data_IF_725293078967
#
_entry.id   IF_725293078967
#
_cell.length_a   1.000
_cell.length_b   1.000
_cell.length_c   1.000
_cell.angle_alpha   90.00
_cell.angle_beta   90.00
_cell.angle_gamma   90.00
#
_symmetry.space_group_name_H-M   'P 1'
#
loop_
_entity.id
_entity.type
_entity.pdbx_description
1 polymer ?
#
# COMPACT_ATOMS: atom_id res chain seq x y z
N UNK A 1 3.21 -21.45 14.29
CA UNK A 1 2.25 -22.32 13.69
C UNK A 1 2.78 -22.75 12.39
N UNK A 2 3.70 -23.42 12.43
CA UNK A 2 4.13 -24.18 10.87
C UNK A 2 3.36 -24.21 9.90
N UNK A 3 3.71 -23.39 8.43
CA UNK A 3 2.86 -23.35 7.12
C UNK A 3 2.50 -24.31 6.70
N UNK A 4 3.10 -25.87 6.87
CA UNK A 4 2.27 -26.63 6.85
C UNK A 4 1.32 -27.77 7.04
N UNK A 5 0.89 -26.88 8.06
CA UNK A 5 -0.49 -27.38 8.89
C UNK A 5 -2.11 -26.63 8.12
N UNK A 6 -1.61 -25.75 7.33
CA UNK A 6 -2.57 -24.94 6.55
C UNK A 6 -2.59 -25.40 4.99
N UNK A 7 -2.91 -25.87 4.29
CA UNK A 7 -3.19 -26.56 3.05
C UNK A 7 -2.82 -24.94 1.92
N UNK A 8 -1.33 -24.23 2.05
CA UNK A 8 -0.57 -23.07 1.70
C UNK A 8 -0.69 -23.68 0.23
N UNK A 9 -1.19 -22.92 -0.93
CA UNK A 9 -1.33 -23.05 -1.86
C UNK A 9 0.01 -22.41 -2.60
N UNK A 10 0.48 -22.41 -4.17
CA UNK A 10 2.00 -21.70 -4.39
C UNK A 10 1.18 -20.33 -4.49
N UNK A 11 0.00 -20.52 -4.88
CA UNK A 11 -0.70 -18.68 -5.14
C UNK A 11 -0.90 -17.67 -3.94
N UNK A 12 -0.52 -18.43 -2.87
CA UNK A 12 -1.03 -17.41 -1.44
C UNK A 12 0.41 -17.16 -1.14
N UNK A 13 1.36 -18.08 -1.52
CA UNK A 13 2.82 -17.65 -1.53
C UNK A 13 3.73 -16.56 -2.64
N UNK A 14 2.64 -16.58 -4.01
CA UNK A 14 3.25 -15.72 -4.33
C UNK A 14 2.17 -14.41 -4.48
N UNK A 15 1.11 -13.98 -3.91
CA UNK A 15 0.21 -12.81 -3.94
C UNK A 15 0.79 -12.29 -2.63
N UNK A 16 1.40 -12.72 -1.58
CA UNK A 16 1.74 -12.18 -0.08
C UNK A 16 3.45 -12.24 -0.71
N UNK A 17 4.53 -12.82 -1.25
CA UNK A 17 5.47 -12.53 -1.74
C UNK A 17 5.28 -10.94 -2.65
N UNK A 18 4.69 -11.13 -3.64
CA UNK A 18 4.33 -9.24 -4.17
C UNK A 18 4.11 -8.69 -3.55
N UNK A 19 3.53 -8.17 -2.29
CA UNK A 19 3.11 -7.61 -1.46
C UNK A 19 4.52 -7.23 -0.50
N UNK A 20 5.22 -8.58 0.08
CA UNK A 20 6.32 -8.21 0.92
C UNK A 20 7.85 -7.26 0.03
N UNK A 21 7.68 -7.80 -1.11
CA UNK A 21 8.43 -6.96 -2.18
C UNK A 21 8.48 -5.89 -2.40
N UNK A 22 6.96 -5.19 -2.67
CA UNK A 22 6.60 -3.78 -2.58
C UNK A 22 6.73 -3.29 -1.22
N UNK A 23 6.76 -3.56 -0.29
CA UNK A 23 7.20 -3.18 1.23
C UNK A 23 8.31 -3.14 1.02
N UNK A 24 9.46 -3.89 0.73
CA UNK A 24 10.63 -3.77 0.34
C UNK A 24 11.57 -2.95 -0.19
N UNK A 25 10.98 -2.69 -1.60
CA UNK A 25 11.14 -2.20 -2.39
C UNK A 25 11.00 -0.21 -2.16
N UNK A 26 9.77 -0.07 -1.48
CA UNK A 26 9.63 0.74 -1.21
C UNK A 26 10.64 1.67 0.15
N UNK A 27 10.29 0.86 1.12
CA UNK A 27 11.94 1.42 2.43
C UNK A 27 12.94 1.73 1.51
N UNK A 28 13.40 0.19 0.49
CA UNK A 28 14.76 0.31 0.49
C UNK A 28 15.39 1.89 -0.47
N UNK A 29 14.25 2.36 -1.71
CA UNK A 29 14.11 3.47 -2.28
C UNK A 29 14.68 4.72 -1.46
N UNK A 30 13.31 4.88 -0.76
CA UNK A 30 12.99 5.70 0.58
C UNK A 30 14.25 6.07 1.33
N UNK A 31 14.56 4.67 1.67
CA UNK A 31 16.23 4.70 2.42
C UNK A 31 17.03 5.23 1.43
N UNK A 32 17.17 4.67 0.37
CA UNK A 32 18.92 5.27 -0.37
C UNK A 32 18.35 6.60 -1.41
N UNK A 33 17.20 7.27 -0.82
CA UNK A 33 17.02 8.90 -1.21
C UNK A 33 17.47 9.57 0.02
N UNK A 34 17.05 9.34 1.06
CA UNK A 34 17.42 10.06 2.20
C UNK A 34 18.77 10.19 2.57
N UNK A 35 19.74 8.72 2.23
CA UNK A 35 21.01 8.47 2.36
C UNK A 35 21.59 9.74 1.13
N UNK A 36 21.22 9.42 0.27
CA UNK A 36 22.17 10.20 -1.16
C UNK A 36 21.66 11.52 -1.18
N UNK A 37 20.55 12.12 -0.51
CA UNK A 37 19.91 13.88 -0.53
C UNK A 37 20.80 15.18 -0.68
N UNK A 38 21.97 14.91 0.04
CA UNK A 38 22.78 15.61 0.00
C UNK A 38 23.97 15.69 -1.10
N UNK A 39 24.30 14.54 -1.72
CA UNK A 39 25.01 14.40 -2.62
C UNK A 39 24.91 15.35 -4.36
N UNK A 40 24.27 15.22 -4.50
CA UNK A 40 23.96 16.04 -5.80
C UNK A 40 22.57 16.45 -6.37
N UNK A 41 22.16 17.76 -6.86
CA UNK A 41 20.80 17.82 -7.56
C UNK A 41 20.42 16.81 -8.42
N UNK A 42 21.26 16.41 -9.29
CA UNK A 42 20.83 15.59 -9.96
C UNK A 42 20.66 13.94 -9.52
N UNK A 43 21.22 13.66 -8.48
CA UNK A 43 20.81 12.28 -7.91
C UNK A 43 20.05 12.37 -6.74
N UNK A 44 19.81 13.53 -6.41
CA UNK A 44 18.68 13.67 -5.48
C UNK A 44 17.07 13.72 -6.10
N UNK A 45 16.98 14.76 -7.63
CA UNK A 45 16.14 14.32 -8.85
C UNK A 45 15.93 12.87 -8.56
N UNK A 46 16.91 11.86 -9.09
CA UNK A 46 16.62 10.56 -9.38
C UNK A 46 15.67 10.42 -8.46
N UNK A 47 16.74 9.80 -6.92
CA UNK A 47 16.20 9.09 -6.12
C UNK A 47 14.88 10.02 -5.54
N UNK A 48 14.66 10.56 -5.32
CA UNK A 48 13.30 11.56 -5.12
C UNK A 48 12.09 10.95 -6.18
N UNK A 49 12.32 10.51 -6.99
CA UNK A 49 11.37 9.82 -8.16
C UNK A 49 11.04 8.47 -7.53
N UNK A 50 12.50 7.56 -7.47
CA UNK A 50 12.07 6.58 -7.29
C UNK A 50 11.34 6.25 -5.88
N UNK A 51 11.39 7.41 -4.74
CA UNK A 51 10.98 7.03 -3.66
C UNK A 51 9.50 7.24 -3.76
N UNK A 52 9.08 7.63 -4.78
CA UNK A 52 7.92 8.06 -4.97
C UNK A 52 7.10 6.79 -5.55
N UNK A 53 8.12 6.33 -6.19
CA UNK A 53 7.33 5.07 -7.14
C UNK A 53 7.25 4.03 -6.69
N UNK A 54 8.27 4.02 -5.57
CA UNK A 54 8.15 3.29 -4.00
C UNK A 54 6.92 3.40 -3.66
N UNK A 55 6.24 4.49 -3.12
CA UNK A 55 4.72 3.94 -2.62
C UNK A 55 3.77 3.62 -3.46
N UNK A 56 3.97 4.25 -4.93
CA UNK A 56 2.96 3.33 -5.97
C UNK A 56 3.31 2.12 -5.91
N UNK A 57 4.42 1.46 -5.77
CA UNK A 57 4.69 -0.08 -5.71
C UNK A 57 4.46 -0.64 -4.84
N UNK A 58 4.30 -0.37 -3.65
CA UNK A 58 3.60 -0.84 -2.46
C UNK A 58 2.44 -0.88 -2.52
N UNK A 59 1.41 0.43 -2.69
CA UNK A 59 -0.15 0.04 -3.04
C UNK A 59 -0.51 -0.99 -4.01
N UNK A 60 0.36 -0.95 -5.02
CA UNK A 60 -0.46 -1.89 -6.00
C UNK A 60 -0.11 -3.07 -5.20
N UNK A 61 1.58 -3.85 -4.75
CA UNK A 61 1.49 -4.85 -4.09
C UNK A 61 0.60 -5.19 -3.10
N UNK A 62 0.20 -3.95 -2.05
CA UNK A 62 -1.11 -4.58 -1.36
C UNK A 62 -2.27 -4.57 -1.72
N UNK A 63 -2.95 -4.60 -3.31
CA UNK A 63 -3.80 -4.60 -4.01
C UNK A 63 -4.08 -5.80 -4.11
N UNK A 64 -3.20 -6.44 -4.56
CA UNK A 64 -2.78 -7.87 -5.77
C UNK A 64 -3.29 -8.90 -4.33
N UNK A 65 -2.40 -9.24 -3.51
CA UNK A 65 -3.07 -10.25 -2.49
C UNK A 65 -4.48 -9.77 -1.50
N UNK A 66 -5.10 -8.08 -1.80
CA UNK A 66 -6.09 -8.44 -1.21
C UNK A 66 -7.58 -8.67 -2.42
N UNK A 67 -6.99 -8.24 -3.54
CA UNK A 67 -7.98 -8.46 -4.75
C UNK A 67 -8.20 -10.35 -4.62
N UNK A 68 -7.48 -10.76 -4.46
CA UNK A 68 -6.72 -12.28 -4.88
C UNK A 68 -7.67 -12.87 -3.46
N UNK A 69 -7.34 -12.52 -2.07
CA UNK A 69 -8.63 -13.17 -1.18
C UNK A 69 -10.20 -12.80 -1.20
N UNK A 70 -9.96 -11.07 -1.33
CA UNK A 70 -11.16 -10.48 -1.55
C UNK A 70 -12.32 -11.06 -2.55
N UNK A 71 -12.01 -11.74 -3.56
CA UNK A 71 -12.56 -12.50 -4.39
C UNK A 71 -12.29 -13.74 -4.77
N UNK A 72 -11.38 -14.63 -3.82
CA UNK A 72 -10.89 -15.68 -4.00
C UNK A 72 -11.76 -17.05 -4.68
N UNK A 73 -13.32 -17.00 -4.56
CA UNK A 73 -13.95 -17.62 -5.55
C UNK A 73 -14.46 -17.06 -6.95
N UNK A 74 -14.20 -16.48 -7.26
CA UNK A 74 -14.66 -15.52 -9.07
C UNK A 74 -13.16 -14.85 -9.55
N UNK A 75 -12.59 -15.65 -9.98
CA UNK A 75 -11.30 -15.51 -11.10
C UNK A 75 -11.73 -14.72 -11.70
N UNK A 76 -12.40 -14.38 -12.63
CA UNK A 76 -12.97 -13.67 -13.60
C UNK A 76 -12.89 -11.95 -12.52
N UNK A 77 -13.06 -12.18 -11.69
CA UNK A 77 -13.25 -10.80 -11.18
C UNK A 77 -11.65 -10.51 -10.56
N UNK A 78 -11.01 -11.12 -10.16
CA UNK A 78 -9.92 -11.00 -9.45
C UNK A 78 -8.43 -10.90 -10.91
N UNK A 79 -9.09 -11.41 -11.96
CA UNK A 79 -8.33 -10.93 -13.27
C UNK A 79 -8.66 -9.65 -13.54
N UNK A 80 -10.26 -8.92 -13.39
CA UNK A 80 -10.32 -7.99 -13.78
C UNK A 80 -10.10 -6.65 -12.81
N UNK A 81 -10.15 -6.83 -12.06
CA UNK A 81 -9.29 -6.40 -10.41
C UNK A 81 -7.80 -5.94 -10.44
N UNK A 82 -7.33 -7.36 -10.83
CA UNK A 82 -5.95 -6.96 -11.08
C UNK A 82 -5.08 -6.07 -12.42
N UNK A 83 -6.35 -6.26 -13.75
CA UNK A 83 -5.76 -5.58 -14.97
C UNK A 83 -5.92 -4.50 -14.90
N UNK A 84 -6.92 -3.83 -13.77
CA UNK A 84 -7.10 -2.64 -13.79
C UNK A 84 -6.40 -1.98 -12.46
N UNK A 85 -6.16 -2.34 -11.87
CA UNK A 85 -5.25 -1.74 -10.60
C UNK A 85 -3.86 -2.03 -11.35
N UNK A 86 -3.55 -2.63 -12.14
CA UNK A 86 -2.27 -2.42 -12.55
C UNK A 86 -1.80 -2.04 -13.48
N UNK A 87 -3.12 -1.46 -14.67
CA UNK A 87 -3.47 -0.79 -15.63
C UNK A 87 -3.22 1.14 -15.05
N UNK A 88 -4.08 1.30 -13.90
CA UNK A 88 -3.80 2.35 -13.23
C UNK A 88 -2.97 2.53 -12.36
N UNK A 89 -1.77 2.09 -11.82
CA UNK A 89 -0.65 1.87 -11.21
C UNK A 89 0.51 2.48 -12.42
N UNK A 90 0.86 1.40 -13.55
CA UNK A 90 1.15 1.89 -14.45
C UNK A 90 0.77 3.60 -15.30
N UNK A 91 -0.24 3.62 -15.42
CA UNK A 91 -0.40 4.93 -15.78
C UNK A 91 -0.25 6.16 -15.06
N UNK A 92 -0.32 5.79 -13.70
CA UNK A 92 -0.08 6.89 -12.52
C UNK A 92 1.71 7.12 -12.55
N UNK A 93 2.15 5.71 -12.96
CA UNK A 93 3.79 5.89 -12.25
C UNK A 93 4.63 6.50 -14.04
N UNK A 94 3.59 6.63 -15.03
CA UNK A 94 4.27 7.04 -16.26
C UNK A 94 4.32 8.48 -15.82
N UNK A 95 2.74 9.02 -16.06
CA UNK A 95 2.66 10.45 -15.78
C UNK A 95 3.39 11.30 -14.83
N UNK A 96 3.57 10.76 -13.44
CA UNK A 96 4.42 11.01 -12.17
C UNK A 96 5.50 11.29 -12.49
N UNK A 97 6.27 10.02 -13.11
CA UNK A 97 7.71 9.98 -13.43
C UNK A 97 8.39 11.11 -14.60
N UNK A 98 7.01 11.50 -15.55
CA UNK A 98 7.50 12.17 -17.17
C UNK A 98 7.96 13.35 -16.54
N UNK A 99 9.23 13.89 -17.27
CA UNK A 99 10.16 14.80 -16.88
C UNK A 99 9.01 16.07 -17.02
N UNK A 100 8.32 16.58 -17.14
CA UNK A 100 7.41 17.95 -17.12
C UNK A 100 6.77 17.86 -16.09
N UNK A 101 6.24 16.77 -15.59
CA UNK A 101 5.36 16.54 -14.47
C UNK A 101 6.31 16.41 -13.09
N UNK A 102 7.92 16.54 -12.93
CA UNK A 102 8.53 16.46 -11.77
C UNK A 102 8.42 17.89 -11.75
N UNK A 103 8.43 18.71 -12.53
CA UNK A 103 8.23 20.66 -11.57
C UNK A 103 7.39 20.61 -10.18
N UNK A 104 7.71 21.67 -9.55
CA UNK A 104 7.40 22.16 -8.09
C UNK A 104 5.45 21.89 -8.70
N UNK A 105 5.29 23.28 -9.99
CA UNK A 105 4.27 23.27 -10.00
C UNK A 105 2.97 21.92 -10.31
N UNK A 106 3.29 21.22 -10.34
CA UNK A 106 2.72 19.78 -10.59
C UNK A 106 2.76 18.81 -9.24
N UNK A 107 2.95 19.14 -8.17
CA UNK A 107 2.63 18.61 -7.03
C UNK A 107 1.91 18.31 -6.45
N UNK A 108 0.48 19.14 -6.72
CA UNK A 108 -0.41 19.13 -6.22
C UNK A 108 -1.26 17.65 -6.79
N UNK A 109 -0.40 17.88 -7.93
CA UNK A 109 -1.75 16.75 -9.34
C UNK A 109 -0.85 15.25 -8.93
N UNK A 110 0.27 15.03 -8.97
CA UNK A 110 1.12 13.77 -8.47
C UNK A 110 0.33 13.66 -7.39
N UNK A 111 0.39 14.67 -6.46
CA UNK A 111 -0.92 14.21 -4.58
C UNK A 111 -1.70 13.73 -5.03
N UNK A 112 -2.74 14.22 -6.01
CA UNK A 112 -3.90 13.67 -6.29
C UNK A 112 -4.00 12.05 -7.18
N UNK A 113 -2.93 12.47 -8.03
CA UNK A 113 -2.73 10.39 -8.75
C UNK A 113 -2.74 9.47 -7.83
N UNK A 114 -1.80 9.72 -6.94
CA UNK A 114 -1.60 8.77 -5.93
C UNK A 114 -2.63 8.45 -4.35
N UNK A 115 -3.06 9.75 -4.60
CA UNK A 115 -4.49 9.85 -3.77
C UNK A 115 -5.44 8.91 -4.25
N UNK A 116 -5.75 8.98 -5.87
CA UNK A 116 -6.90 8.70 -6.49
C UNK A 116 -6.65 7.24 -6.39
N UNK A 117 -5.68 6.97 -7.18
CA UNK A 117 -4.87 5.05 -7.07
C UNK A 117 -5.40 4.91 -5.76
N UNK A 118 -5.15 5.11 -4.77
CA UNK A 118 -5.06 4.52 -3.45
C UNK A 118 -6.82 4.22 -2.86
N UNK A 119 -7.34 5.44 -3.20
CA UNK A 119 -9.03 6.10 -3.07
C UNK A 119 -9.92 4.57 -4.26
N UNK A 120 -9.17 4.82 -5.40
CA UNK A 120 -9.49 3.79 -6.33
C UNK A 120 -9.69 2.00 -5.94
N UNK A 121 -9.26 1.76 -4.75
CA UNK A 121 -9.43 0.37 -3.81
C UNK A 121 -10.64 0.28 -3.46
N UNK A 122 -11.05 1.73 -2.61
CA UNK A 122 -12.70 1.62 -2.12
C UNK A 122 -13.20 1.13 -3.34
N UNK A 123 -13.46 0.27 -4.38
CA UNK A 123 -14.29 0.23 -5.77
C UNK A 123 -14.45 -0.96 -5.82
N UNK A 124 -13.45 -2.07 -5.51
CA UNK A 124 -13.35 -3.13 -5.25
C UNK A 124 -13.45 -3.65 -3.97
N UNK A 125 -13.59 -3.14 -2.84
CA UNK A 125 -14.10 -3.65 -1.75
C UNK A 125 -15.63 -2.94 -1.63
N UNK A 126 -16.32 -2.04 -2.27
CA UNK A 126 -17.42 -1.90 -2.42
C UNK A 126 -18.22 -3.05 -3.03
N UNK A 127 -17.70 -3.40 -4.14
CA UNK A 127 -18.22 -4.21 -5.23
C UNK A 127 -18.20 -5.83 -4.47
N UNK A 128 -17.02 -5.78 -3.66
CA UNK A 128 -16.95 -7.16 -2.77
C UNK A 128 -18.25 -7.25 -1.45
N UNK A 129 -18.42 -6.19 -1.23
CA UNK A 129 -19.29 -6.13 0.07
C UNK A 129 -21.05 -6.17 -0.98
N UNK A 130 -21.24 -5.90 -2.00
CA UNK A 130 -22.33 -6.04 -2.42
C UNK A 130 -22.21 -7.79 -2.70
N UNK A 131 -21.18 -8.05 -3.58
CA UNK A 131 -21.85 -9.48 -4.14
C UNK A 131 -21.69 -10.60 -2.79
N UNK A 132 -20.90 -10.47 -1.54
CA UNK A 132 -20.73 -11.18 -0.59
C UNK A 132 -21.30 -10.92 0.49
N UNK A 133 -22.06 -9.92 0.53
CA UNK A 133 -22.40 -9.70 2.26
C UNK A 133 -20.80 -8.59 3.09
N UNK A 134 -21.59 -8.03 4.41
CA UNK A 134 -20.70 -7.59 5.35
C UNK A 134 -19.62 -8.75 5.63
N UNK A 135 -20.23 -9.99 6.55
CA UNK A 135 -19.60 -10.74 6.94
C UNK A 135 -18.58 -12.04 5.85
N UNK A 136 -18.56 -12.06 5.33
CA UNK A 136 -17.58 -13.13 3.93
C UNK A 136 -16.88 -12.18 3.88
N UNK A 137 -17.09 -11.50 3.39
CA UNK A 137 -16.14 -10.20 2.37
C UNK A 137 -14.82 -9.34 3.79
N UNK A 138 -15.36 -8.76 5.10
CA UNK A 138 -14.84 -8.55 6.21
C UNK A 138 -13.78 -10.00 6.76
N UNK A 139 -14.41 -10.73 6.39
CA UNK A 139 -13.20 -11.96 6.92
C UNK A 139 -12.51 -12.09 5.70
N UNK A 140 -12.69 -12.43 4.56
CA UNK A 140 -11.62 -12.37 3.15
C UNK A 140 -10.88 -11.29 3.20
N UNK A 141 -11.33 -10.47 3.33
CA UNK A 141 -10.11 -8.87 2.94
C UNK A 141 -9.85 -9.14 4.48
N UNK A 142 -10.32 -9.02 5.84
CA UNK A 142 -9.45 -8.61 6.60
C UNK A 142 -9.96 -7.20 6.86
N UNK A 143 -11.36 -6.57 6.46
CA UNK A 143 -11.54 -5.23 6.51
C UNK A 143 -11.34 -4.65 7.07
N UNK A 144 -11.25 -5.08 8.81
CA UNK A 144 -11.04 -4.45 10.46
C UNK A 144 -9.61 -4.32 10.13
N UNK A 145 -8.38 -5.23 9.84
CA UNK A 145 -6.98 -4.73 9.46
C UNK A 145 -6.74 -3.65 8.59
N UNK A 146 -7.49 -3.74 7.63
CA UNK A 146 -7.85 -2.47 6.77
C UNK A 146 -8.20 -1.30 7.04
N UNK A 147 -8.94 -1.43 7.82
CA UNK A 147 -9.44 0.01 8.43
C UNK A 147 -8.63 0.66 9.57
N UNK A 148 -7.57 -0.13 10.73
CA UNK A 148 -6.39 0.27 11.04
C UNK A 148 -5.36 0.56 10.33
N UNK A 149 -4.92 -0.20 9.19
CA UNK A 149 -4.00 0.02 8.08
C UNK A 149 -3.89 1.67 7.37
N UNK A 150 -5.24 1.99 7.20
CA UNK A 150 -5.95 3.33 6.28
C UNK A 150 -5.65 4.49 7.29
N UNK A 151 -6.30 3.80 8.90
CA UNK A 151 -6.37 5.09 10.28
C UNK A 151 -4.82 5.44 10.02
N UNK A 152 -3.99 4.34 10.14
CA UNK A 152 -2.42 4.67 10.73
C UNK A 152 -1.72 5.20 9.52
N UNK A 153 -1.89 5.06 7.99
CA UNK A 153 -1.63 5.64 7.01
C UNK A 153 -1.93 7.03 6.61
N UNK A 154 -3.01 7.70 7.42
CA UNK A 154 -4.18 8.74 7.21
C UNK A 154 -3.40 9.93 8.41
N UNK A 155 -3.15 9.05 9.14
CA UNK A 155 -2.98 9.94 10.81
C UNK A 155 -1.25 10.13 10.07
N UNK A 156 -0.68 9.48 9.88
CA UNK A 156 0.91 9.85 9.51
C UNK A 156 0.98 10.49 8.01
N UNK A 157 0.04 10.44 7.54
CA UNK A 157 0.02 11.91 6.57
C UNK A 157 -0.69 13.30 6.44
N UNK A 158 -1.72 13.09 7.52
CA UNK A 158 -2.10 14.40 8.15
C UNK A 158 -1.21 15.27 8.78
N UNK A 159 -0.18 14.57 9.97
CA UNK A 159 0.94 15.10 10.74
C UNK A 159 1.94 15.70 9.73
N UNK A 160 1.97 14.82 8.43
CA UNK A 160 3.22 15.15 7.71
C UNK A 160 2.47 16.52 7.15
N UNK A 161 1.55 16.37 6.34
CA UNK A 161 0.66 17.48 5.71
C UNK A 161 1.02 18.79 6.56
N UNK A 162 0.22 18.58 8.31
CA UNK A 162 0.51 19.66 8.58
C UNK A 162 1.37 20.16 9.19
N UNK A 163 2.99 19.46 9.27
CA UNK A 163 4.22 19.73 9.77
C UNK A 163 3.91 20.08 11.76
N UNK A 164 3.59 18.91 11.54
CA UNK A 164 3.22 19.03 13.22
C UNK A 164 4.11 17.79 13.90
N UNK A 165 5.16 17.66 14.77
CA UNK A 165 5.44 19.23 15.77
C UNK A 165 6.03 19.96 15.73
N UNK A 166 7.10 20.15 14.24
CA UNK A 166 8.28 21.19 14.32
C UNK A 166 7.52 22.48 13.89
N UNK A 167 6.30 22.35 13.24
CA UNK A 167 5.65 23.65 13.30
C UNK A 167 5.71 24.74 14.56
N UNK A 168 4.84 23.47 15.25
CA UNK A 168 4.14 24.15 16.66
C UNK A 168 5.39 24.48 17.93
N UNK A 169 6.96 23.88 17.64
CA UNK A 169 7.82 23.91 18.48
C UNK A 169 9.19 23.94 17.63
N UNK A 170 9.71 24.85 16.93
CA UNK A 170 10.88 25.36 15.51
C UNK A 170 11.93 24.52 16.76
N UNK A 171 12.76 24.46 15.88
CA UNK A 171 13.96 23.89 16.58
C UNK A 171 14.71 22.32 17.79
N UNK A 172 13.48 21.89 17.94
CA UNK A 172 13.24 21.12 18.95
C UNK A 172 13.18 19.79 18.31
N UNK A 173 12.86 19.64 17.06
CA UNK A 173 12.52 18.36 16.35
C UNK A 173 13.02 18.19 15.39
N UNK A 174 14.39 18.80 14.75
CA UNK A 174 15.37 18.80 13.98
C UNK A 174 16.09 17.30 13.60
N UNK A 175 16.11 16.85 14.75
CA UNK A 175 16.72 15.27 14.66
C UNK A 175 15.88 14.12 14.83
N UNK A 176 15.15 14.22 16.07
CA UNK A 176 13.64 13.25 16.54
C UNK A 176 13.05 13.75 16.22
N UNK A 177 12.11 13.32 16.04
CA UNK A 177 10.09 13.67 16.33
C UNK A 177 9.37 14.34 15.20
N UNK A 178 10.48 14.55 13.93
CA UNK A 178 9.25 15.08 12.82
C UNK A 178 8.58 14.61 12.43
N UNK A 179 7.76 15.72 11.66
CA UNK A 179 6.66 14.79 10.89
C UNK A 179 6.81 13.90 9.75
N UNK A 180 8.06 14.30 9.17
CA UNK A 180 8.55 13.37 8.02
C UNK A 180 8.55 12.12 8.54
N UNK A 181 9.65 11.95 9.74
CA UNK A 181 9.84 10.82 10.38
C UNK A 181 8.44 9.64 11.19
N UNK A 182 7.28 10.49 11.62
CA UNK A 182 6.66 9.93 12.21
C UNK A 182 5.77 9.58 11.41
N UNK A 183 5.65 9.95 9.74
CA UNK A 183 4.99 10.15 8.36
C UNK A 183 5.90 8.16 8.44
N UNK A 184 6.78 8.24 8.29
CA UNK A 184 7.89 6.90 7.77
C UNK A 184 7.30 5.61 8.67
N UNK A 185 7.22 5.90 10.40
CA UNK A 185 6.90 5.11 11.57
C UNK A 185 5.19 4.66 11.13
N UNK A 186 4.67 5.53 11.00
CA UNK A 186 3.60 5.00 10.32
C UNK A 186 2.75 4.72 9.43
N UNK A 187 3.82 4.80 7.90
CA UNK A 187 3.74 3.59 6.83
C UNK A 187 4.08 2.34 7.52
N UNK A 188 5.39 2.21 8.05
CA UNK A 188 5.94 1.04 8.27
C UNK A 188 4.70 0.25 9.54
N UNK A 189 4.32 0.82 10.66
CA UNK A 189 3.33 0.19 11.51
C UNK A 189 1.83 -0.35 10.33
N UNK A 190 1.42 0.74 9.25
CA UNK A 190 0.57 0.54 8.51
C UNK A 190 0.83 -1.03 7.51
N UNK A 191 2.12 -1.03 7.32
CA UNK A 191 2.51 -2.54 6.27
C UNK A 191 2.81 -3.37 7.05
N UNK A 192 3.17 -3.46 9.01
CA UNK A 192 2.77 -4.37 9.51
C UNK A 192 1.65 -5.02 9.77
N UNK A 193 0.18 -3.76 10.11
CA UNK A 193 -0.92 -4.28 10.13
C UNK A 193 -1.45 -5.19 9.27
N UNK A 194 -1.15 -4.50 7.47
CA UNK A 194 -1.51 -5.08 6.18
C UNK A 194 -0.91 -6.41 6.19
N UNK A 195 0.07 -6.73 6.54
CA UNK A 195 0.52 -7.76 6.69
C UNK A 195 0.02 -8.87 7.32
N UNK A 196 -0.25 -8.51 8.74
CA UNK A 196 -1.12 -9.51 9.64
C UNK A 196 -2.83 -9.26 9.46
N UNK A 197 -3.30 -8.61 8.68
CA UNK A 197 -4.43 -8.98 8.31
C UNK A 197 -4.55 -9.80 6.57
N UNK A 198 -3.17 -9.63 5.96
CA UNK A 198 -3.30 -11.18 4.70
C UNK A 198 -2.96 -12.24 5.06
N UNK A 199 -2.31 -12.33 6.45
CA UNK A 199 -2.37 -13.43 6.85
C UNK A 199 -3.62 -14.30 7.93
N UNK A 200 -4.49 -13.63 8.54
CA UNK A 200 -5.52 -13.14 8.99
C UNK A 200 -6.54 -13.87 7.77
N UNK A 201 -6.65 -13.50 6.16
CA UNK A 201 -7.19 -13.78 5.62
C UNK A 201 -7.08 -15.21 4.98
N UNK A 202 -5.66 -15.35 4.79
CA UNK A 202 -5.33 -16.96 4.40
C UNK A 202 -5.71 -17.69 5.44
N UNK A 203 -5.50 -17.25 6.36
CA UNK A 203 -5.70 -18.16 7.60
C UNK A 203 -7.17 -18.30 8.00
N UNK A 204 -8.18 -17.90 7.46
CA UNK A 204 -9.97 -17.87 7.09
C UNK A 204 -9.97 -18.81 5.99
N UNK A 205 -9.51 -18.68 5.13
CA UNK A 205 -9.67 -19.32 3.33
C UNK A 205 -9.16 -20.84 3.81
N UNK A 206 -8.13 -20.73 4.45
CA UNK A 206 -7.12 -21.89 3.80
C UNK A 206 -7.76 -23.21 5.31
N UNK A 207 -8.23 -22.82 6.68
CA UNK A 207 -8.76 -23.52 7.58
C UNK A 207 -9.82 -23.83 7.17
N UNK A 208 -10.88 -23.60 5.77
CA UNK A 208 -12.00 -24.39 5.50
C UNK A 208 -11.57 -24.99 4.36
N UNK A 209 -12.91 -25.96 4.45
CA UNK A 209 -12.27 -27.30 3.54
C UNK A 209 -13.40 -27.00 2.14
N UNK A 210 -14.20 -26.23 2.53
CA UNK A 210 -15.35 -25.89 1.29
C UNK A 210 -15.44 -24.09 1.07
N UNK A 211 -14.70 -23.54 1.06
CA UNK A 211 -14.42 -21.63 1.09
C UNK A 211 -15.12 -21.65 0.07
N UNK A 212 -15.19 -21.87 -0.96
CA UNK A 212 -16.48 -21.66 -2.32
C UNK A 212 -18.18 -22.30 -3.03
N UNK A 213 -17.84 -23.19 -1.78
CA UNK A 213 -19.35 -24.05 -1.94
C UNK A 213 -20.80 -23.04 -1.34
N UNK A 214 -21.20 -22.22 -2.06
CA UNK A 214 -22.62 -21.86 -1.94
C UNK A 214 -23.55 -22.45 -3.22
#
# INVERSE_FOLDING_TARGET
MSLRRLNAQLDDIVVISIYCLGVAVCFAFSATFHILWNHSQALTSFWNKLDYLGILVLMWGAGIPTIYYGFFCNESLQWFYWMTTSGTALGCAIVTLHPRFISPQFRHWRACFYGGFGLSSIIFVVHGLILHGWELQRAHMSLNWMGWMATSNLTGAIIYAARVPERWVPHKFDIFGASHQILHVAVMIAAVIHFCGLLNAFTIIRSKVDTCVN
#
